data_IF_523091264909
#
_entry.id   IF_523091264909
#
_cell.length_a   1.000
_cell.length_b   1.000
_cell.length_c   1.000
_cell.angle_alpha   90.00
_cell.angle_beta   90.00
_cell.angle_gamma   90.00
#
_symmetry.space_group_name_H-M   'P 1'
#
loop_
_entity.id
_entity.type
_entity.pdbx_description
1 polymer ?
#
# COMPACT_ATOMS: atom_id res chain seq x y z
N UNK A 1 -25.50 24.23 -17.02
CA UNK A 1 -24.58 23.39 -16.99
C UNK A 1 -22.84 23.79 -17.12
N UNK A 2 -22.54 23.83 -15.64
CA UNK A 2 -20.67 23.92 -15.33
C UNK A 2 -20.24 22.92 -16.17
N UNK A 3 -19.42 23.06 -17.08
CA UNK A 3 -18.12 21.99 -16.59
C UNK A 3 -17.26 22.38 -15.90
N UNK A 4 -17.07 21.13 -15.14
CA UNK A 4 -15.70 21.39 -14.14
C UNK A 4 -14.70 21.26 -14.45
N UNK A 5 -13.82 21.54 -13.82
CA UNK A 5 -12.56 21.71 -14.32
C UNK A 5 -11.11 20.71 -14.30
N UNK A 6 -10.91 20.26 -16.23
CA UNK A 6 -10.40 19.37 -16.19
C UNK A 6 -9.15 18.87 -15.43
N UNK A 7 -9.27 17.76 -14.74
CA UNK A 7 -8.06 17.43 -14.12
C UNK A 7 -6.64 17.16 -14.77
N UNK A 8 -6.22 17.93 -14.24
CA UNK A 8 -4.60 18.86 -15.05
C UNK A 8 -3.68 17.56 -15.09
N UNK A 9 -3.16 16.34 -15.77
CA UNK A 9 -2.66 15.17 -15.79
C UNK A 9 -1.27 15.76 -15.22
N UNK A 10 -0.82 15.42 -13.52
CA UNK A 10 0.37 15.57 -13.03
C UNK A 10 1.04 14.47 -14.11
N UNK A 11 1.99 15.05 -14.74
CA UNK A 11 3.45 14.65 -15.20
C UNK A 11 4.32 13.83 -13.97
N UNK A 12 3.70 12.27 -14.16
CA UNK A 12 5.14 12.15 -12.74
C UNK A 12 6.53 12.34 -13.64
N UNK A 13 7.09 13.22 -12.33
CA UNK A 13 8.57 13.31 -12.93
C UNK A 13 9.54 12.14 -12.84
N UNK A 14 10.49 12.08 -13.79
CA UNK A 14 11.32 10.81 -14.03
C UNK A 14 11.95 10.51 -12.87
N UNK A 15 12.78 9.14 -12.41
CA UNK A 15 13.05 9.02 -10.73
C UNK A 15 14.80 9.81 -10.96
N UNK A 16 15.48 9.29 -12.19
CA UNK A 16 16.48 10.46 -12.05
C UNK A 16 16.71 11.41 -12.00
N UNK A 17 15.49 12.24 -12.30
CA UNK A 17 15.35 13.80 -11.85
C UNK A 17 15.15 14.00 -10.98
N UNK A 18 13.85 13.18 -9.93
CA UNK A 18 13.50 13.04 -8.67
C UNK A 18 15.23 13.10 -7.89
N UNK A 19 15.51 12.05 -8.29
CA UNK A 19 16.91 11.64 -7.71
C UNK A 19 18.26 12.85 -7.84
N UNK A 20 17.93 13.35 -8.72
CA UNK A 20 19.43 14.08 -8.64
C UNK A 20 18.38 15.32 -8.04
N UNK A 21 17.59 16.04 -8.08
CA UNK A 21 16.84 17.09 -7.29
C UNK A 21 17.04 16.92 -5.93
N UNK A 22 16.72 15.62 -5.06
CA UNK A 22 16.90 15.28 -3.96
C UNK A 22 18.47 15.33 -3.54
N UNK A 23 19.57 14.94 -4.25
CA UNK A 23 20.77 15.16 -3.82
C UNK A 23 21.07 15.86 -3.49
N UNK A 24 20.79 16.94 -4.77
CA UNK A 24 21.10 18.82 -5.00
C UNK A 24 20.42 19.40 -3.81
N UNK A 25 19.62 19.35 -3.12
CA UNK A 25 18.81 19.60 -1.99
C UNK A 25 19.99 20.04 -0.24
N UNK A 26 19.30 21.49 -0.24
CA UNK A 26 20.13 21.19 1.58
C UNK A 26 19.05 21.53 2.39
N UNK A 27 18.18 20.87 3.31
CA UNK A 27 19.29 19.48 3.39
C UNK A 27 18.93 18.73 2.36
N UNK A 28 19.89 17.53 2.34
CA UNK A 28 19.56 16.43 0.79
C UNK A 28 18.51 15.37 1.34
N UNK A 29 18.01 15.11 0.72
CA UNK A 29 16.26 14.36 0.77
C UNK A 29 16.25 13.35 -0.16
N UNK A 30 15.74 12.12 -0.31
CA UNK A 30 15.20 11.30 -1.28
C UNK A 30 14.04 10.40 -0.69
N UNK A 31 12.90 10.75 -1.67
CA UNK A 31 11.52 9.95 -1.46
C UNK A 31 11.86 8.71 -1.09
N UNK A 32 10.93 8.12 -0.02
CA UNK A 32 11.47 6.04 0.43
C UNK A 32 10.70 5.22 -0.48
N UNK A 33 9.79 6.21 -1.44
CA UNK A 33 9.32 5.03 -2.28
C UNK A 33 10.57 4.17 -2.64
N UNK A 34 12.08 5.02 -2.87
CA UNK A 34 13.06 4.00 -3.16
C UNK A 34 13.87 2.98 -2.86
N UNK A 35 13.17 2.90 -1.33
CA UNK A 35 13.12 1.79 -0.67
C UNK A 35 12.57 0.38 -0.83
N UNK A 36 11.95 0.49 -1.77
CA UNK A 36 11.48 -0.90 -1.95
C UNK A 36 11.80 -0.91 -3.74
N UNK A 37 12.60 -1.35 -3.80
CA UNK A 37 13.30 -2.65 -5.01
C UNK A 37 13.10 -4.41 -4.63
N UNK A 38 13.61 -5.07 -5.14
CA UNK A 38 13.67 -6.48 -4.76
C UNK A 38 13.92 -6.56 -3.69
N UNK A 39 15.67 -6.29 -2.76
CA UNK A 39 16.12 -5.99 -1.81
C UNK A 39 15.65 -5.21 -0.44
N UNK A 40 15.08 -4.03 -0.78
CA UNK A 40 14.42 -3.49 -0.20
C UNK A 40 12.92 -3.90 0.63
N UNK A 41 12.08 -4.54 -0.81
CA UNK A 41 11.06 -5.31 -0.20
C UNK A 41 11.65 -6.35 0.42
N UNK A 42 11.75 -7.03 0.22
CA UNK A 42 12.79 -8.14 1.29
C UNK A 42 13.20 -8.15 2.70
N UNK A 43 14.08 -6.63 2.65
CA UNK A 43 14.18 -5.98 3.92
C UNK A 43 13.04 -6.08 4.85
N UNK A 44 12.09 -5.06 3.94
CA UNK A 44 10.58 -4.91 4.81
C UNK A 44 10.34 -5.95 5.21
N UNK A 45 9.78 -6.59 4.54
CA UNK A 45 9.31 -8.27 5.12
C UNK A 45 10.08 -8.40 6.14
N UNK A 46 11.34 -9.01 6.30
CA UNK A 46 11.81 -9.11 7.91
C UNK A 46 11.58 -7.95 8.73
N UNK A 47 11.76 -7.01 8.56
CA UNK A 47 11.42 -5.91 9.31
C UNK A 47 9.89 -6.11 9.91
N UNK A 48 9.16 -6.84 9.31
CA UNK A 48 7.65 -6.94 9.65
C UNK A 48 7.41 -7.95 10.98
N UNK A 49 8.59 -9.16 10.94
CA UNK A 49 8.53 -10.05 11.65
C UNK A 49 9.29 -9.95 12.75
N UNK A 50 9.94 -8.23 13.20
CA UNK A 50 10.53 -8.14 14.34
C UNK A 50 9.91 -7.56 15.83
N UNK A 51 10.15 -8.04 16.30
CA UNK A 51 9.29 -8.04 17.77
C UNK A 51 9.15 -6.56 18.43
N UNK A 52 10.27 -5.82 17.84
CA UNK A 52 9.47 -4.09 18.22
C UNK A 52 8.88 -3.92 17.07
N UNK A 53 8.92 -4.23 15.65
CA UNK A 53 7.90 -3.53 14.45
C UNK A 53 6.33 -4.53 15.20
N UNK A 54 6.39 -3.77 15.92
CA UNK A 54 4.70 -4.16 15.85
C UNK A 54 3.74 -4.06 14.89
N UNK A 55 3.59 -3.41 13.98
CA UNK A 55 2.49 -2.59 12.84
C UNK A 55 1.81 -3.56 12.47
N UNK A 56 2.89 -4.47 11.71
CA UNK A 56 2.41 -6.03 10.95
C UNK A 56 1.33 -6.64 11.57
N UNK A 57 1.94 -7.27 12.88
CA UNK A 57 1.19 -7.53 13.65
C UNK A 57 -0.30 -7.35 14.23
N UNK A 58 0.09 -6.46 14.56
CA UNK A 58 -1.33 -5.96 15.22
C UNK A 58 -2.53 -5.62 14.64
N UNK A 59 -2.25 -4.91 13.07
CA UNK A 59 -2.94 -5.02 12.34
C UNK A 59 -3.44 -6.02 11.37
N UNK A 60 -2.89 -7.66 11.34
CA UNK A 60 -3.25 -8.98 11.72
C UNK A 60 -4.38 -8.80 12.14
N UNK A 61 -4.02 -8.92 13.26
CA UNK A 61 -4.65 -8.95 14.17
C UNK A 61 -6.03 -9.09 14.51
N UNK A 62 -5.89 -7.25 14.26
CA UNK A 62 -7.41 -7.06 14.09
C UNK A 62 -8.31 -7.20 12.57
N UNK A 63 -7.46 -7.26 11.92
CA UNK A 63 -8.31 -8.12 10.94
C UNK A 63 -9.05 -9.41 10.90
N UNK A 64 -8.33 -10.11 11.82
CA UNK A 64 -8.40 -11.82 11.77
C UNK A 64 -9.95 -11.52 12.41
N UNK A 65 -10.24 -10.09 13.60
CA UNK A 65 -11.01 -10.19 14.13
C UNK A 65 -12.31 -9.38 13.99
N UNK A 66 -12.34 -8.77 12.71
CA UNK A 66 -13.52 -8.21 11.62
C UNK A 66 -13.56 -9.01 10.53
N UNK A 67 -12.43 -9.56 10.00
CA UNK A 67 -12.88 -9.94 8.42
C UNK A 67 -14.19 -10.20 8.04
N UNK A 68 -14.91 -10.92 8.88
CA UNK A 68 -16.25 -11.33 8.82
C UNK A 68 -17.31 -10.41 8.38
N UNK A 69 -17.19 -9.56 9.23
CA UNK A 69 -17.85 -8.24 9.58
C UNK A 69 -17.70 -7.44 8.15
N UNK A 70 -16.47 -7.00 8.00
CA UNK A 70 -15.62 -6.33 6.62
C UNK A 70 -17.13 -6.84 5.54
N UNK A 71 -16.58 -8.40 5.55
CA UNK A 71 -17.07 -8.93 4.57
C UNK A 71 -18.66 -8.94 4.17
N UNK A 72 -19.54 -9.20 5.07
CA UNK A 72 -21.04 -8.95 5.56
C UNK A 72 -21.42 -7.15 4.95
N UNK A 73 -20.34 -6.46 5.30
CA UNK A 73 -20.71 -5.50 5.13
C UNK A 73 -20.56 -4.76 3.54
N UNK A 74 -19.35 -5.61 3.28
CA UNK A 74 -18.95 -5.54 1.52
C UNK A 74 -20.82 -5.90 0.60
N UNK A 75 -20.59 -7.13 1.06
CA UNK A 75 -21.80 -7.95 0.30
C UNK A 75 -21.00 -8.75 -1.03
N UNK A 76 -21.99 -9.36 -2.01
CA UNK A 76 -21.17 -10.12 -2.70
C UNK A 76 -20.78 -9.27 -3.95
N UNK A 77 -20.05 -9.87 -4.64
CA UNK A 77 -19.71 -9.73 -5.85
C UNK A 77 -18.66 -8.70 -5.94
N UNK A 78 -18.08 -8.33 -5.05
CA UNK A 78 -17.17 -6.76 -5.02
C UNK A 78 -15.42 -7.34 -5.36
N UNK A 79 -15.30 -6.05 -5.67
CA UNK A 79 -13.80 -5.85 -6.39
C UNK A 79 -12.98 -5.43 -5.20
N UNK A 80 -11.95 -5.62 -4.86
CA UNK A 80 -11.15 -5.45 -4.47
C UNK A 80 -9.76 -4.52 -4.65
N UNK A 81 -9.41 -3.66 -4.29
CA UNK A 81 -8.64 -3.06 -4.96
C UNK A 81 -7.40 -2.82 -3.97
N UNK A 82 -6.02 -3.08 -3.42
CA UNK A 82 -5.09 -3.07 -3.43
C UNK A 82 -3.89 -1.91 -3.54
N UNK A 83 -3.68 -0.70 -2.54
CA UNK A 83 -3.27 0.69 -2.55
C UNK A 83 -1.41 -0.34 -2.29
N UNK A 84 -0.57 -1.09 -3.12
CA UNK A 84 0.38 -1.05 -2.82
C UNK A 84 0.82 -2.87 -2.32
N UNK A 85 0.73 -3.48 -3.19
CA UNK A 85 0.34 -4.90 -2.37
C UNK A 85 0.99 -6.03 -1.28
N UNK A 86 2.45 -5.22 -1.22
CA UNK A 86 3.39 -5.84 -0.58
C UNK A 86 3.45 -7.46 -0.41
N UNK A 87 4.02 -8.42 0.75
CA UNK A 87 3.57 -9.20 0.26
C UNK A 87 2.34 -10.42 0.51
N UNK A 88 0.71 -9.43 0.57
CA UNK A 88 -0.44 -9.83 0.03
C UNK A 88 -0.95 -10.96 1.69
N UNK A 89 -0.41 -10.72 2.18
CA UNK A 89 -0.82 -11.17 3.43
C UNK A 89 -2.40 -10.93 3.96
N UNK A 90 -2.14 -10.06 4.38
CA UNK A 90 -3.52 -9.14 4.66
C UNK A 90 -4.92 -9.55 3.71
N UNK A 91 -4.42 -8.82 2.69
CA UNK A 91 -5.12 -9.42 1.23
C UNK A 91 -5.79 -10.98 1.23
N UNK A 92 -4.63 -11.60 1.66
CA UNK A 92 -5.55 -12.78 1.79
C UNK A 92 -6.87 -13.09 2.53
N UNK A 93 -6.18 -12.66 3.85
CA UNK A 93 -8.05 -12.69 4.70
C UNK A 93 -8.88 -12.18 4.07
N UNK A 94 -8.63 -11.32 3.43
CA UNK A 94 -10.13 -10.33 3.35
C UNK A 94 -10.82 -11.30 2.11
N UNK A 95 -9.83 -11.87 0.69
CA UNK A 95 -10.11 -12.57 -0.33
C UNK A 95 -10.97 -13.82 0.43
N UNK A 96 -10.35 -14.65 1.63
CA UNK A 96 -10.90 -15.75 2.08
C UNK A 96 -11.96 -15.50 2.64
N UNK A 97 -13.03 -14.11 3.47
CA UNK A 97 -13.49 -14.06 3.74
C UNK A 97 -14.82 -13.03 2.47
N UNK A 98 -14.50 -12.85 2.20
CA UNK A 98 -15.55 -12.19 0.60
C UNK A 98 -16.01 -13.01 -0.04
N UNK A 99 -17.71 -12.74 -0.24
CA UNK A 99 -18.76 -13.67 -1.18
C UNK A 99 -18.58 -13.20 -2.69
N UNK A 100 -17.59 -14.53 -3.88
CA UNK A 100 -17.96 -14.14 -5.05
C UNK A 100 -16.54 -12.85 -5.37
N UNK A 101 -15.80 -12.43 -4.25
CA UNK A 101 -15.08 -11.37 -5.08
C UNK A 101 -14.79 -11.36 -6.38
N UNK A 102 -14.38 -10.10 -7.29
CA UNK A 102 -14.35 -9.68 -8.51
C UNK A 102 -12.94 -9.11 -8.89
#
# INVERSE_FOLDING_TARGET
MRRGPAHGQTRAVGMREEILAGLRARPKKLSPKFFYDAEGARLFEEITALPEYYPTRTELGILERVVDRIAALAGPDVALLEYGSGAGRKVRLLLDALEHPV
#
